data_IF_805834191741
#
_entry.id   IF_805834191741
#
_cell.length_a   1.000
_cell.length_b   1.000
_cell.length_c   1.000
_cell.angle_alpha   90.00
_cell.angle_beta   90.00
_cell.angle_gamma   90.00
#
_symmetry.space_group_name_H-M   'P 1'
#
loop_
_entity.id
_entity.type
_entity.pdbx_description
1 polymer ?
#
# COMPACT_ATOMS: atom_id res chain seq x y z
N UNK A 1 -34.90 7.77 -14.91
CA UNK A 1 -34.32 7.44 -13.28
C UNK A 1 -33.45 6.55 -12.69
N UNK A 2 -32.45 6.64 -12.75
CA UNK A 2 -31.49 5.50 -11.91
C UNK A 2 -31.32 5.84 -10.54
N UNK A 3 -32.24 4.54 -9.83
CA UNK A 3 -31.45 5.59 -8.14
C UNK A 3 -30.07 4.96 -8.14
N UNK A 4 -29.13 6.47 -7.61
CA UNK A 4 -28.12 6.00 -7.38
C UNK A 4 -27.93 4.83 -5.54
N UNK A 5 -27.76 3.43 -6.19
CA UNK A 5 -27.97 2.82 -4.55
C UNK A 5 -26.12 2.91 -4.65
N UNK A 6 -26.09 3.61 -3.29
CA UNK A 6 -24.94 3.63 -2.92
C UNK A 6 -23.94 1.96 -2.65
N UNK A 7 -23.92 1.36 -3.75
CA UNK A 7 -22.84 0.03 -3.29
C UNK A 7 -21.86 0.38 -2.59
N UNK A 8 -21.28 -0.36 -1.92
CA UNK A 8 -20.21 0.12 -0.88
C UNK A 8 -18.94 0.01 -2.06
N UNK A 9 -18.05 0.84 -2.03
CA UNK A 9 -16.56 1.29 -2.84
C UNK A 9 -16.21 0.21 -2.54
N UNK A 10 -16.03 -0.73 -3.95
CA UNK A 10 -15.48 -2.06 -3.58
C UNK A 10 -13.82 -1.43 -3.67
N UNK A 11 -13.11 -0.98 -3.97
CA UNK A 11 -11.79 -0.23 -3.61
C UNK A 11 -11.80 0.23 -1.95
N UNK A 12 -12.63 0.89 -1.66
CA UNK A 12 -12.22 1.11 0.15
C UNK A 12 -12.13 -0.12 0.64
N UNK A 13 -13.25 -0.68 0.16
CA UNK A 13 -13.52 -2.19 1.10
C UNK A 13 -11.85 -3.07 0.91
N UNK A 14 -11.36 -2.89 0.07
CA UNK A 14 -10.24 -3.93 0.12
C UNK A 14 -9.27 -2.99 1.23
N UNK A 15 -9.03 -1.73 1.02
CA UNK A 15 -8.40 -1.14 2.07
C UNK A 15 -8.51 -1.59 3.26
N UNK A 16 -9.76 -1.51 3.22
CA UNK A 16 -10.28 -2.00 5.08
C UNK A 16 -9.53 -3.47 5.23
N UNK A 17 -10.25 -4.27 4.23
CA UNK A 17 -10.06 -5.11 4.80
C UNK A 17 -7.96 -5.70 4.68
N UNK A 18 -7.70 -4.86 4.08
CA UNK A 18 -5.58 -5.44 4.36
C UNK A 18 -6.07 -4.63 5.66
N UNK A 19 -6.22 -3.22 6.58
CA UNK A 19 -6.00 -2.92 7.44
C UNK A 19 -6.70 -3.87 8.63
N UNK A 20 -7.30 -4.45 8.43
CA UNK A 20 -7.96 -5.37 9.77
C UNK A 20 -6.77 -6.57 9.62
N UNK A 21 -6.37 -7.00 8.06
CA UNK A 21 -5.77 -8.27 8.79
C UNK A 21 -4.37 -7.67 8.90
N UNK A 22 -3.96 -6.12 9.13
CA UNK A 22 -2.92 -6.27 9.45
C UNK A 22 -2.98 -5.74 10.78
N UNK A 23 -4.06 -5.15 11.60
CA UNK A 23 -4.33 -5.31 13.11
C UNK A 23 -4.38 -6.55 14.00
N UNK A 24 -5.03 -7.26 13.30
CA UNK A 24 -5.02 -8.95 13.62
C UNK A 24 -3.97 -9.88 13.04
N UNK A 25 -2.63 -8.91 12.66
CA UNK A 25 -1.54 -9.85 12.61
C UNK A 25 -0.87 -8.99 14.37
N UNK A 26 -0.74 -10.26 14.87
CA UNK A 26 0.45 -10.12 16.07
C UNK A 26 1.75 -10.15 15.87
N UNK A 27 1.97 -8.70 15.60
CA UNK A 27 3.50 -8.46 14.85
C UNK A 27 4.29 -8.10 16.14
N UNK A 28 5.19 -9.16 17.08
CA UNK A 28 5.89 -9.03 18.19
C UNK A 28 7.63 -9.41 17.51
N UNK A 29 8.50 -8.56 17.22
CA UNK A 29 9.96 -8.85 17.24
C UNK A 29 10.63 -7.98 16.97
N UNK A 30 11.95 -8.02 16.40
CA UNK A 30 12.98 -6.29 16.01
C UNK A 30 12.22 -5.76 14.72
N UNK A 31 12.31 -4.35 14.79
CA UNK A 31 12.20 -3.89 13.41
C UNK A 31 12.44 -4.36 12.27
N UNK A 32 13.05 -5.04 11.98
CA UNK A 32 13.68 -5.76 10.36
C UNK A 32 12.49 -7.06 10.18
N UNK A 33 12.16 -7.69 10.91
CA UNK A 33 11.38 -8.45 10.60
C UNK A 33 9.89 -8.41 10.78
N UNK A 34 9.61 -6.91 11.81
CA UNK A 34 8.16 -6.38 11.86
C UNK A 34 7.54 -5.90 11.23
N UNK A 35 8.47 -4.93 10.29
CA UNK A 35 8.49 -3.80 9.00
C UNK A 35 8.18 -5.09 7.64
N UNK A 36 9.05 -6.13 7.81
CA UNK A 36 8.56 -7.39 6.75
C UNK A 36 7.42 -7.80 6.72
N UNK A 37 6.93 -8.59 7.87
CA UNK A 37 5.67 -8.80 7.84
C UNK A 37 4.78 -7.58 7.61
N UNK A 38 4.55 -6.39 8.00
CA UNK A 38 3.91 -5.56 8.07
C UNK A 38 3.75 -4.80 6.36
N UNK A 39 4.81 -5.28 5.85
CA UNK A 39 5.02 -4.95 4.03
C UNK A 39 4.33 -5.91 3.08
N UNK A 40 4.50 -7.52 3.50
CA UNK A 40 4.14 -8.10 2.82
C UNK A 40 2.41 -8.14 2.96
N UNK A 41 1.51 -7.42 3.96
CA UNK A 41 0.41 -7.76 4.28
C UNK A 41 -0.28 -6.35 3.53
N UNK A 42 0.64 -5.28 3.65
CA UNK A 42 0.33 -3.87 3.31
C UNK A 42 0.30 -4.26 1.61
N UNK A 43 1.14 -5.16 1.13
CA UNK A 43 1.28 -4.96 -0.26
C UNK A 43 0.33 -5.65 -1.06
N UNK A 44 0.00 -6.97 -0.17
CA UNK A 44 -1.49 -7.54 -0.17
C UNK A 44 -2.81 -7.21 -0.94
N UNK A 45 -2.72 -6.22 0.15
CA UNK A 45 -3.98 -4.80 -0.12
C UNK A 45 -4.05 -4.40 -1.27
N UNK A 46 -2.49 -4.21 -1.64
CA UNK A 46 -2.67 -3.56 -3.09
C UNK A 46 -2.94 -4.14 -4.02
N UNK A 47 -2.48 -5.78 -3.77
CA UNK A 47 -2.66 -6.56 -5.02
C UNK A 47 -4.32 -7.11 -5.57
N UNK A 48 -4.84 -6.90 -3.46
CA UNK A 48 -6.65 -6.66 -4.03
C UNK A 48 -7.03 -5.84 -4.96
N UNK A 49 -6.49 -4.30 -4.43
CA UNK A 49 -6.79 -3.16 -5.15
C UNK A 49 -6.82 -3.41 -6.96
N UNK A 50 -5.90 -3.57 -7.06
CA UNK A 50 -5.72 -3.63 -8.46
C UNK A 50 -6.06 -4.86 -9.36
N UNK A 51 -6.38 -6.03 -8.70
CA UNK A 51 -7.58 -6.72 -9.22
C UNK A 51 -8.93 -6.76 -9.36
N UNK A 52 -8.82 -5.40 -8.72
CA UNK A 52 -10.17 -4.77 -8.78
C UNK A 52 -10.48 -4.35 -9.45
N UNK A 53 -9.23 -3.24 -9.89
CA UNK A 53 -8.94 -2.46 -10.87
C UNK A 53 -9.33 -2.92 -12.61
N UNK A 54 -8.50 -4.06 -12.18
CA UNK A 54 -8.64 -5.32 -13.94
C UNK A 54 -10.55 -5.60 -13.89
N UNK A 55 -11.41 -5.92 -12.97
CA UNK A 55 -11.98 -6.43 -13.12
C UNK A 55 -13.22 -5.41 -13.49
N UNK A 56 -12.98 -4.33 -13.02
CA UNK A 56 -13.79 -3.31 -13.19
C UNK A 56 -13.58 -2.20 -14.10
N UNK A 57 -12.52 -1.92 -14.20
CA UNK A 57 -12.01 -0.02 -14.55
C UNK A 57 -12.23 -0.54 -16.11
N UNK A 58 -11.88 0.49 -16.81
CA UNK A 58 -12.32 0.84 -18.45
C UNK A 58 -11.03 1.76 -18.79
N UNK A 59 -10.00 1.78 -17.96
CA UNK A 59 -9.47 2.45 -18.72
C UNK A 59 -7.67 1.69 -18.97
N UNK A 60 -7.48 1.17 -20.48
CA UNK A 60 -6.65 0.42 -20.61
C UNK A 60 -5.15 0.84 -20.30
N UNK A 61 -5.12 2.21 -19.88
CA UNK A 61 -3.75 2.93 -19.87
C UNK A 61 -3.51 2.73 -17.94
N UNK A 62 -4.25 3.19 -17.40
CA UNK A 62 -4.52 2.29 -15.58
C UNK A 62 -4.22 1.40 -15.63
N UNK A 63 -5.10 0.09 -16.60
CA UNK A 63 -5.09 -1.17 -16.05
C UNK A 63 -3.34 -1.48 -16.81
N UNK A 64 -3.04 -1.07 -17.62
CA UNK A 64 -1.32 -0.99 -17.90
C UNK A 64 -0.38 -0.74 -16.42
N UNK A 65 -1.00 0.50 -16.09
CA UNK A 65 -0.04 1.38 -15.12
C UNK A 65 -0.09 -0.29 -13.55
N UNK A 66 -1.53 -0.41 -13.33
CA UNK A 66 -1.66 -1.17 -12.07
C UNK A 66 -1.39 -3.12 -12.89
N UNK A 67 -1.02 -3.76 -13.80
CA UNK A 67 -0.64 -5.19 -13.83
C UNK A 67 0.95 -4.88 -13.59
N UNK A 68 1.60 -3.63 -14.25
CA UNK A 68 3.26 -3.70 -13.69
C UNK A 68 3.21 -3.39 -12.64
N UNK A 69 2.38 -2.71 -11.63
CA UNK A 69 2.63 -2.35 -10.45
C UNK A 69 2.06 -3.67 -9.62
N UNK A 70 1.40 -4.16 -9.59
CA UNK A 70 0.92 -5.80 -9.29
C UNK A 70 2.30 -6.66 -9.34
N UNK A 71 2.93 -6.81 -10.84
CA UNK A 71 4.36 -7.37 -10.55
C UNK A 71 5.22 -6.96 -9.99
N UNK A 72 5.67 -6.11 -9.61
CA UNK A 72 6.78 -5.29 -9.08
C UNK A 72 6.27 -5.62 -7.56
N UNK A 73 5.15 -5.46 -6.71
CA UNK A 73 4.73 -6.07 -5.54
C UNK A 73 4.85 -7.17 -5.11
N UNK A 74 4.37 -7.93 -6.01
CA UNK A 74 5.33 -9.68 -6.21
C UNK A 74 6.43 -10.03 -5.77
N UNK A 75 6.77 -9.22 -6.08
CA UNK A 75 8.60 -9.26 -6.34
C UNK A 75 9.26 -8.73 -4.98
N UNK A 76 8.42 -8.00 -5.09
CA UNK A 76 8.78 -6.85 -3.57
C UNK A 76 8.20 -7.53 -2.38
N UNK A 77 7.37 -8.43 -2.05
CA UNK A 77 6.50 -9.50 -1.23
C UNK A 77 7.58 -10.32 -1.45
N UNK A 78 8.12 -11.17 -2.65
CA UNK A 78 9.23 -12.77 -2.69
C UNK A 78 10.17 -12.13 -1.95
N UNK A 79 10.51 -10.82 -2.19
CA UNK A 79 12.04 -10.33 -1.40
C UNK A 79 11.78 -10.45 0.26
N UNK A 80 10.76 -9.50 0.73
CA UNK A 80 10.62 -9.94 2.30
C UNK A 80 10.85 -11.06 2.58
N UNK A 81 9.77 -11.81 1.71
CA UNK A 81 9.91 -13.71 1.94
C UNK A 81 11.12 -14.08 2.50
N UNK A 82 12.24 -14.40 0.92
CA UNK A 82 13.31 -14.36 1.67
C UNK A 82 13.66 -13.70 2.30
N UNK A 83 14.07 -12.20 2.61
CA UNK A 83 14.69 -11.75 4.06
C UNK A 83 13.71 -12.54 5.28
N UNK A 84 12.77 -12.51 5.40
CA UNK A 84 12.19 -13.41 6.99
C UNK A 84 12.70 -15.02 7.06
N UNK A 85 12.46 -15.63 5.98
CA UNK A 85 12.93 -17.23 5.84
C UNK A 85 14.74 -17.77 5.90
N UNK A 86 15.59 -16.11 6.02
CA UNK A 86 16.66 -16.12 6.57
C UNK A 86 17.29 -15.67 7.48
N UNK A 87 15.95 -14.21 8.00
CA UNK A 87 16.52 -13.67 9.34
C UNK A 87 15.29 -14.14 10.84
N UNK A 88 16.10 -14.59 11.42
CA UNK A 88 14.87 -14.95 12.23
C UNK A 88 15.01 -14.19 13.32
N UNK A 89 13.78 -13.36 13.73
CA UNK A 89 13.52 -12.76 14.74
C UNK A 89 14.57 -12.67 15.81
N UNK A 90 14.98 -11.64 16.40
CA UNK A 90 15.69 -11.24 17.80
C UNK A 90 14.97 -11.40 18.85
N UNK A 91 15.07 -12.57 19.99
CA UNK A 91 14.18 -11.64 21.61
C UNK A 91 14.34 -10.86 22.11
N UNK A 92 13.57 -10.50 22.72
CA UNK A 92 14.10 -9.22 23.43
C UNK A 92 13.89 -8.08 22.89
N UNK A 93 13.98 -8.02 21.34
CA UNK A 93 14.62 -6.49 20.68
C UNK A 93 13.52 -5.76 20.02
N UNK A 94 12.54 -5.57 20.88
CA UNK A 94 10.97 -4.85 20.16
C UNK A 94 11.56 -3.69 20.68
N UNK A 95 10.89 -2.46 19.97
CA UNK A 95 11.33 -1.25 19.74
C UNK A 95 9.65 -0.71 19.85
N UNK A 96 9.28 0.10 20.69
CA UNK A 96 7.98 1.00 21.01
C UNK A 96 7.68 1.79 20.25
N UNK A 97 8.95 2.92 20.02
CA UNK A 97 9.04 3.96 19.07
C UNK A 97 8.88 3.51 17.95
N UNK A 98 9.33 2.60 17.26
CA UNK A 98 9.19 2.21 16.25
C UNK A 98 7.74 1.56 15.66
N UNK A 99 7.09 0.89 17.08
CA UNK A 99 5.99 -0.08 16.35
C UNK A 99 4.82 1.39 16.44
N UNK A 100 4.94 2.47 17.46
CA UNK A 100 4.29 3.57 17.23
C UNK A 100 3.87 4.03 16.43
N UNK A 101 5.14 4.31 15.80
CA UNK A 101 5.25 5.38 14.24
C UNK A 101 4.85 4.20 13.22
N UNK A 102 5.36 2.92 12.96
CA UNK A 102 4.33 2.28 12.29
C UNK A 102 3.16 1.78 12.01
N UNK A 103 2.44 2.10 13.20
CA UNK A 103 0.94 2.47 13.47
C UNK A 103 0.49 3.57 12.84
N UNK A 104 1.28 4.64 13.45
CA UNK A 104 0.84 5.53 13.34
C UNK A 104 0.97 6.07 11.49
N UNK A 105 1.85 5.92 10.69
CA UNK A 105 1.87 5.61 9.35
C UNK A 105 0.58 5.00 8.89
N UNK A 106 0.14 3.88 9.33
CA UNK A 106 -1.25 3.07 8.80
C UNK A 106 -2.58 3.92 9.33
N UNK A 107 -2.44 4.46 10.37
CA UNK A 107 -3.65 5.10 10.67
C UNK A 107 -3.67 6.13 10.05
N UNK A 108 -2.51 7.22 9.65
CA UNK A 108 -2.69 8.25 8.60
C UNK A 108 -3.10 7.86 7.26
N UNK A 109 -2.63 6.22 6.93
CA UNK A 109 -2.93 6.30 5.47
C UNK A 109 -4.85 5.86 5.49
N UNK A 110 -5.31 5.57 6.23
CA UNK A 110 -6.46 4.83 6.45
C UNK A 110 -7.04 6.38 6.92
N UNK A 111 -7.05 7.24 7.42
CA UNK A 111 -7.53 8.86 7.72
C UNK A 111 -7.50 9.66 6.68
N UNK A 112 -6.11 9.31 5.37
CA UNK A 112 -6.22 9.64 4.26
C UNK A 112 -7.00 9.56 3.60
N UNK A 113 -7.46 8.03 3.15
CA UNK A 113 -8.21 7.60 2.39
C UNK A 113 -9.76 7.79 2.55
N UNK A 114 -10.08 7.98 4.01
CA UNK A 114 -11.16 8.55 4.23
C UNK A 114 -11.75 9.69 4.09
N UNK A 115 -10.91 10.63 3.73
CA UNK A 115 -10.93 12.18 3.45
C UNK A 115 -11.01 12.25 1.95
N UNK A 116 -10.55 10.87 1.01
CA UNK A 116 -10.46 11.02 -0.49
C UNK A 116 -11.95 11.33 -0.82
N UNK A 117 -12.20 11.92 -1.85
CA UNK A 117 -13.55 12.39 -2.41
C UNK A 117 -13.67 11.41 -3.76
N UNK A 118 -14.22 9.94 -3.16
CA UNK A 118 -14.28 8.63 -4.29
C UNK A 118 -15.69 9.55 -5.29
N UNK A 119 -15.22 8.62 -6.63
CA UNK A 119 -16.22 8.74 -7.47
C UNK A 119 -17.20 7.96 -7.61
N UNK A 120 -16.78 6.54 -7.46
CA UNK A 120 -17.57 5.63 -7.59
C UNK A 120 -17.24 5.16 -8.80
N UNK A 121 -16.37 5.53 -9.60
CA UNK A 121 -15.43 4.64 -10.90
C UNK A 121 -14.39 4.35 -10.48
N UNK A 122 -14.50 3.39 -10.60
CA UNK A 122 -12.86 2.38 -10.84
C UNK A 122 -11.52 2.43 -10.87
N UNK A 123 -11.88 3.17 -11.82
CA UNK A 123 -9.89 3.62 -12.42
C UNK A 123 -9.97 4.75 -11.67
N UNK A 124 -10.67 5.80 -11.35
CA UNK A 124 -10.55 7.14 -10.74
C UNK A 124 -10.50 6.68 -9.21
N UNK A 125 -11.23 5.73 -8.89
CA UNK A 125 -11.31 5.41 -6.89
C UNK A 125 -9.69 4.99 -6.68
N UNK A 126 -9.34 3.52 -7.85
CA UNK A 126 -8.11 3.29 -7.57
C UNK A 126 -6.79 3.88 -7.53
N UNK A 127 -6.91 5.09 -8.46
CA UNK A 127 -5.65 6.07 -8.81
C UNK A 127 -5.53 7.06 -7.70
N UNK A 128 -6.67 7.23 -7.03
CA UNK A 128 -6.79 8.46 -5.77
C UNK A 128 -6.53 7.01 -4.56
N UNK A 129 -7.20 6.42 -4.24
CA UNK A 129 -6.65 5.74 -2.99
C UNK A 129 -5.09 4.88 -3.33
N UNK A 130 -4.51 4.31 -4.32
CA UNK A 130 -3.40 3.83 -4.16
C UNK A 130 -2.00 4.92 -4.29
N UNK A 131 -2.58 6.14 -4.24
CA UNK A 131 -1.61 7.36 -4.28
C UNK A 131 -1.62 7.53 -2.32
N UNK A 132 -2.49 7.14 -1.70
CA UNK A 132 -2.47 6.83 -0.34
C UNK A 132 -1.82 6.07 0.61
N UNK A 133 -1.74 4.82 -0.14
CA UNK A 133 -1.28 3.24 -0.33
C UNK A 133 -0.02 3.90 0.25
N UNK A 134 0.68 4.06 -1.32
CA UNK A 134 2.22 4.15 -1.72
C UNK A 134 2.79 5.26 -0.60
N UNK A 135 1.99 6.20 -0.05
CA UNK A 135 2.69 7.08 0.85
C UNK A 135 3.05 6.31 2.17
N UNK A 136 1.97 5.78 2.55
CA UNK A 136 2.05 5.14 3.88
C UNK A 136 3.02 4.26 3.51
N UNK A 137 3.10 3.16 2.65
CA UNK A 137 4.92 2.57 1.93
C UNK A 137 6.09 3.18 2.44
N UNK A 138 6.33 4.36 1.68
CA UNK A 138 7.51 5.02 1.81
C UNK A 138 7.86 5.49 3.22
N UNK A 139 6.24 5.91 4.02
CA UNK A 139 6.89 6.27 5.44
C UNK A 139 7.36 5.26 6.13
N UNK A 140 6.30 4.27 6.00
CA UNK A 140 6.94 2.72 6.64
C UNK A 140 8.66 2.30 6.41
N UNK A 141 9.08 2.58 4.80
CA UNK A 141 10.58 2.58 4.30
C UNK A 141 11.11 3.65 4.81
N UNK A 142 11.32 4.47 5.45
CA UNK A 142 11.94 5.29 5.70
C UNK A 142 11.92 5.16 7.63
N UNK A 143 11.05 4.75 8.20
CA UNK A 143 11.05 4.15 9.25
C UNK A 143 12.03 3.05 10.04
N UNK A 144 12.12 2.11 8.28
CA UNK A 144 13.02 0.51 9.02
C UNK A 144 14.34 1.15 8.38
N UNK A 145 14.63 2.22 7.61
CA UNK A 145 16.11 2.98 7.41
C UNK A 145 16.32 3.35 8.46
N UNK A 146 15.38 4.11 9.19
CA UNK A 146 15.76 4.84 10.48
C UNK A 146 16.34 3.89 11.68
N UNK A 147 15.50 2.98 11.79
CA UNK A 147 15.27 2.20 13.00
C UNK A 147 16.00 0.57 12.79
N UNK A 148 15.96 0.11 11.45
CA UNK A 148 16.65 -1.37 11.74
C UNK A 148 17.51 -1.59 11.82
N UNK A 149 18.50 -2.29 11.93
CA UNK A 149 19.73 -3.15 12.19
C UNK A 149 20.20 -3.94 10.92
N UNK A 150 19.74 -4.77 9.79
CA UNK A 150 19.90 -5.44 8.88
C UNK A 150 20.09 -4.36 7.51
N UNK A 151 21.44 -4.47 6.91
CA UNK A 151 21.76 -3.45 6.53
C UNK A 151 20.55 -4.11 4.63
N UNK A 152 20.54 -5.32 4.53
CA UNK A 152 19.51 -5.78 3.24
C UNK A 152 18.32 -5.43 3.52
N UNK A 153 17.76 -5.82 4.77
CA UNK A 153 16.10 -4.86 5.03
C UNK A 153 16.40 -3.84 4.43
N UNK A 154 17.38 -2.83 4.45
CA UNK A 154 17.18 -1.52 4.83
C UNK A 154 17.40 -1.57 2.92
N UNK A 155 18.04 -2.02 2.44
CA UNK A 155 18.39 -2.07 0.73
C UNK A 155 17.22 -1.90 0.36
N UNK A 156 16.22 -3.47 0.86
CA UNK A 156 14.67 -3.91 0.35
C UNK A 156 14.02 -2.52 0.50
N UNK A 157 14.13 -1.49 1.27
CA UNK A 157 13.03 -0.60 2.00
C UNK A 157 13.40 0.32 0.96
N UNK A 158 14.68 0.72 0.56
CA UNK A 158 15.33 1.49 -0.07
C UNK A 158 14.74 2.01 -1.90
N UNK A 159 14.38 0.27 -1.56
CA UNK A 159 14.34 0.11 -3.52
C UNK A 159 12.87 0.45 -3.68
N UNK A 160 11.63 -0.24 -2.81
CA UNK A 160 10.49 0.06 -2.64
C UNK A 160 10.49 0.97 -2.52
N UNK A 161 10.53 2.00 -1.64
CA UNK A 161 10.44 3.33 -1.51
C UNK A 161 10.36 4.15 -2.93
N UNK A 162 11.68 3.65 -3.61
CA UNK A 162 12.28 4.59 -5.11
C UNK A 162 11.34 4.51 -5.87
N UNK A 163 10.60 2.50 -5.88
CA UNK A 163 9.75 1.95 -6.75
C UNK A 163 7.89 2.85 -6.92
N UNK A 164 7.66 2.99 -5.36
CA UNK A 164 6.45 3.53 -4.70
C UNK A 164 6.72 5.21 -4.83
N UNK A 165 7.71 5.98 -4.99
CA UNK A 165 7.38 7.09 -5.23
C UNK A 165 7.67 7.35 -7.13
N UNK A 166 7.68 6.39 -7.80
CA UNK A 166 7.97 6.50 -9.11
C UNK A 166 6.28 6.30 -9.48
N UNK A 167 5.63 5.47 -9.04
CA UNK A 167 4.36 5.20 -8.93
C UNK A 167 3.14 5.94 -8.96
N UNK A 168 3.22 6.47 -7.70
CA UNK A 168 2.76 7.71 -7.14
C UNK A 168 2.93 8.99 -8.36
N UNK A 169 3.84 9.36 -9.25
CA UNK A 169 3.77 10.17 -10.03
C UNK A 169 3.18 9.69 -11.55
N UNK A 170 3.31 8.31 -12.03
CA UNK A 170 1.92 7.59 -13.03
C UNK A 170 0.74 8.11 -12.40
N UNK A 171 0.52 7.41 -11.13
CA UNK A 171 -1.08 7.71 -11.08
C UNK A 171 -1.58 9.12 -10.41
N UNK A 172 -1.25 9.82 -9.91
CA UNK A 172 -1.05 11.68 -10.12
C UNK A 172 -0.98 12.15 -11.29
N UNK A 173 -0.17 12.09 -12.52
CA UNK A 173 -0.15 12.26 -13.88
C UNK A 173 -1.73 11.65 -14.35
N UNK A 174 -2.33 10.37 -14.22
CA UNK A 174 -3.30 9.67 -14.78
C UNK A 174 -4.84 10.19 -14.06
N UNK A 175 -4.69 11.04 -12.81
CA UNK A 175 -5.83 11.40 -11.91
C UNK A 175 -5.01 13.05 -12.51
N UNK A 176 -4.82 13.87 -12.94
CA UNK A 176 -4.34 15.27 -13.34
C UNK A 176 -5.15 15.41 -15.16
N UNK A 177 -4.65 14.27 -15.87
CA UNK A 177 -4.89 14.40 -17.35
C UNK A 177 -6.87 13.50 -17.21
N UNK A 178 -7.53 13.05 -16.02
CA UNK A 178 -9.10 12.51 -16.02
C UNK A 178 -9.87 12.42 -14.93
N UNK A 179 -9.37 13.27 -13.89
CA UNK A 179 -10.22 14.16 -13.08
C UNK A 179 -11.14 15.13 -13.42
N UNK A 180 -10.68 15.67 -13.80
CA UNK A 180 -11.09 17.08 -14.55
C UNK A 180 -12.38 16.82 -15.40
N UNK A 181 -12.35 15.57 -16.12
CA UNK A 181 -13.20 15.36 -17.15
C UNK A 181 -14.27 14.96 -16.65
N UNK A 182 -14.93 14.48 -15.45
CA UNK A 182 -16.21 14.05 -14.79
C UNK A 182 -16.52 15.18 -13.19
N UNK A 183 -16.42 15.95 -13.28
CA UNK A 183 -16.90 17.46 -12.60
C UNK A 183 -17.60 18.14 -12.83
N UNK A 184 -18.63 18.11 -13.84
CA UNK A 184 -19.27 18.81 -14.46
C UNK A 184 -20.86 18.39 -14.72
#
# INVERSE_FOLDING_TARGET
MRTHEQHPNNMMAAMHNMMEEMDNASLHGDPDNHFARMMQLHHAGALSMGDRLLQDGRDLTLAGIARDMIQKQKEEIAALQLFLNNNRPMPHSENPVFNSAMKKAMDNMDLNAAQEKLTGEADNDFAALMVHHHQAAIEMADLIIQYGTDPGIKKIAGMMKTDQEAEIQLLLKWLNEHRDQHLT
#
